data_IF_308409988568
#
_entry.id   IF_308409988568
#
_cell.length_a   1.000
_cell.length_b   1.000
_cell.length_c   1.000
_cell.angle_alpha   90.00
_cell.angle_beta   90.00
_cell.angle_gamma   90.00
#
_symmetry.space_group_name_H-M   'P 1'
#
loop_
_entity.id
_entity.type
_entity.pdbx_description
1 polymer ?
#
# COMPACT_ATOMS: atom_id res chain seq x y z
N UNK A 1 -25.73 -3.53 17.16
CA UNK A 1 -24.80 -4.06 17.70
C UNK A 1 -23.37 -3.35 17.35
N UNK A 2 -23.39 -2.93 15.75
CA UNK A 2 -22.50 -2.40 14.81
C UNK A 2 -22.11 -0.83 15.20
N UNK A 3 -22.83 -0.41 16.31
CA UNK A 3 -22.38 1.34 16.46
C UNK A 3 -21.82 1.46 17.60
N UNK A 4 -21.96 0.49 18.42
CA UNK A 4 -21.33 0.51 19.63
C UNK A 4 -19.87 -0.20 19.98
N UNK A 5 -18.53 0.20 19.92
CA UNK A 5 -17.60 -0.59 19.37
C UNK A 5 -17.17 -1.75 20.34
N UNK A 6 -17.74 -0.93 22.13
CA UNK A 6 -17.25 -1.32 23.06
C UNK A 6 -17.95 -3.01 23.53
N UNK A 7 -19.34 -3.00 23.01
CA UNK A 7 -19.88 -3.86 23.63
C UNK A 7 -19.80 -5.03 21.97
N UNK A 8 -19.34 -5.01 20.88
CA UNK A 8 -18.80 -5.77 20.19
C UNK A 8 -17.38 -6.19 20.26
N UNK A 9 -16.72 -5.24 20.81
CA UNK A 9 -15.56 -5.66 21.45
C UNK A 9 -15.84 -6.93 22.66
N UNK A 10 -16.43 -6.72 23.58
CA UNK A 10 -16.46 -7.54 24.67
C UNK A 10 -17.35 -8.92 24.16
N UNK A 11 -18.13 -8.89 23.19
CA UNK A 11 -18.68 -9.97 22.23
C UNK A 11 -17.48 -10.54 21.69
N UNK A 12 -16.34 -9.89 20.77
CA UNK A 12 -15.74 -10.64 20.34
C UNK A 12 -14.73 -11.34 21.33
N UNK A 13 -14.52 -10.70 22.45
CA UNK A 13 -13.48 -11.30 23.30
C UNK A 13 -13.58 -12.32 24.12
N UNK A 14 -15.18 -12.51 24.58
CA UNK A 14 -15.99 -13.65 25.04
C UNK A 14 -16.27 -15.00 24.06
N UNK A 15 -16.46 -14.53 22.93
CA UNK A 15 -16.76 -15.98 21.77
C UNK A 15 -14.96 -15.87 21.01
N UNK A 16 -14.30 -15.64 21.09
CA UNK A 16 -13.23 -15.98 20.38
C UNK A 16 -12.40 -16.55 21.81
N UNK A 17 -11.98 -18.40 21.02
CA UNK A 17 -11.02 -19.18 21.88
C UNK A 17 -9.60 -19.00 22.09
N UNK A 18 -9.55 -17.65 22.65
CA UNK A 18 -7.81 -17.35 22.05
C UNK A 18 -7.53 -16.79 23.79
N UNK A 19 -6.04 -17.45 24.36
CA UNK A 19 -5.61 -16.41 25.27
C UNK A 19 -5.93 -14.90 25.47
N UNK A 20 -5.85 -14.45 26.62
CA UNK A 20 -5.59 -13.11 26.67
C UNK A 20 -4.63 -12.56 26.26
N UNK A 21 -3.23 -12.67 26.65
CA UNK A 21 -2.09 -12.34 26.20
C UNK A 21 -2.29 -12.51 24.40
N UNK A 22 -2.32 -13.19 24.21
CA UNK A 22 -2.60 -13.86 22.92
C UNK A 22 -3.42 -11.86 21.89
N UNK A 23 -4.12 -12.07 22.61
CA UNK A 23 -5.32 -11.11 22.10
C UNK A 23 -5.11 -9.40 22.72
N UNK A 24 -4.28 -9.45 23.29
CA UNK A 24 -3.52 -8.03 23.52
C UNK A 24 -2.33 -7.88 22.35
N UNK A 25 -1.46 -8.76 21.75
CA UNK A 25 -0.29 -8.88 21.06
C UNK A 25 -1.11 -8.48 19.75
N UNK A 26 -2.20 -9.04 19.80
CA UNK A 26 -2.97 -9.22 18.10
C UNK A 26 -4.08 -7.82 18.55
N UNK A 27 -4.22 -6.94 19.29
CA UNK A 27 -4.96 -5.74 19.03
C UNK A 27 -4.33 -4.75 18.64
N UNK A 28 -2.50 -5.08 18.95
CA UNK A 28 -1.93 -4.08 19.15
C UNK A 28 -1.27 -3.87 17.55
N UNK A 29 -0.99 -5.21 17.22
CA UNK A 29 -0.36 -5.62 15.43
C UNK A 29 -1.47 -5.60 14.56
N UNK A 30 -2.46 -5.74 14.81
CA UNK A 30 -3.92 -5.13 13.86
C UNK A 30 -4.01 -3.46 13.71
N UNK A 31 -4.24 -2.73 15.03
CA UNK A 31 -4.43 -1.38 14.55
C UNK A 31 -3.01 -0.97 14.14
N UNK A 32 -1.97 -1.32 13.85
CA UNK A 32 -0.57 -0.72 13.67
C UNK A 32 -0.66 -0.86 12.10
N UNK A 33 -1.20 -2.16 11.79
CA UNK A 33 -1.03 -2.51 10.32
C UNK A 33 -2.12 -1.71 9.66
N UNK A 34 -3.69 -1.49 10.32
CA UNK A 34 -4.67 -0.75 9.97
C UNK A 34 -4.12 0.92 9.83
N UNK A 35 -3.45 1.48 10.44
CA UNK A 35 -3.62 2.80 10.86
C UNK A 35 -2.18 2.82 9.69
N UNK A 36 -1.07 2.02 9.79
CA UNK A 36 0.40 2.38 9.01
C UNK A 36 -0.42 1.93 7.33
N UNK A 37 -1.31 1.09 7.29
CA UNK A 37 -1.36 1.62 5.76
C UNK A 37 -3.04 2.25 5.47
N UNK A 38 -3.63 2.58 6.18
CA UNK A 38 -4.45 3.76 5.79
C UNK A 38 -3.92 5.14 6.22
N UNK A 39 -3.11 5.30 6.42
CA UNK A 39 -2.00 6.67 6.36
C UNK A 39 -1.22 6.28 5.53
N UNK A 40 -0.38 5.62 5.70
CA UNK A 40 0.97 5.41 4.72
C UNK A 40 0.85 5.52 3.79
N UNK A 41 -0.10 4.72 3.03
CA UNK A 41 -0.38 4.73 1.58
C UNK A 41 -0.21 5.78 0.34
N UNK A 42 -1.85 6.56 1.24
CA UNK A 42 -2.04 8.54 0.57
C UNK A 42 -1.13 9.41 0.90
N UNK A 43 -0.45 8.92 1.69
CA UNK A 43 0.82 10.39 2.66
C UNK A 43 1.62 10.10 1.27
N UNK A 44 2.59 8.85 1.27
CA UNK A 44 3.41 7.87 0.49
C UNK A 44 3.30 9.22 -1.22
N UNK A 45 2.04 8.51 -1.75
CA UNK A 45 1.34 8.58 -3.04
C UNK A 45 1.02 10.52 -3.01
N UNK A 46 0.81 10.95 -2.06
CA UNK A 46 0.66 12.48 -2.25
C UNK A 46 2.38 13.15 -2.07
N UNK A 47 3.50 12.52 -1.31
CA UNK A 47 4.46 13.25 -1.92
C UNK A 47 5.45 12.74 -3.05
N UNK A 48 4.71 11.61 -3.54
CA UNK A 48 5.27 10.96 -5.03
C UNK A 48 4.44 12.03 -6.03
N UNK A 49 3.34 12.51 -5.93
CA UNK A 49 2.54 13.29 -6.74
C UNK A 49 3.22 14.70 -6.78
N UNK A 50 3.49 14.97 -5.89
CA UNK A 50 4.76 16.59 -5.86
C UNK A 50 5.54 16.41 -6.43
N UNK A 51 6.51 15.13 -6.47
CA UNK A 51 7.47 15.03 -6.81
C UNK A 51 7.13 15.24 -8.54
N UNK A 52 6.32 14.59 -9.04
CA UNK A 52 6.03 14.30 -10.70
C UNK A 52 5.24 15.82 -11.24
N UNK A 53 4.77 16.69 -9.90
CA UNK A 53 3.90 17.60 -10.18
C UNK A 53 5.05 18.88 -10.50
N UNK A 54 6.01 18.62 -9.79
CA UNK A 54 7.11 20.05 -9.91
C UNK A 54 7.39 19.52 -11.77
N UNK A 55 7.82 18.40 -11.71
CA UNK A 55 8.21 17.88 -13.19
C UNK A 55 7.43 18.75 -14.22
N UNK A 56 6.25 18.23 -14.03
CA UNK A 56 4.82 18.39 -15.20
C UNK A 56 4.60 19.93 -15.36
N UNK A 57 5.34 20.79 -14.19
CA UNK A 57 5.17 22.43 -14.77
C UNK A 57 6.59 22.20 -15.03
N UNK A 58 7.54 21.79 -14.80
CA UNK A 58 9.16 22.20 -15.36
C UNK A 58 9.11 22.35 -16.94
N UNK A 59 8.68 21.19 -17.13
CA UNK A 59 8.29 20.68 -18.76
C UNK A 59 7.42 21.07 -19.75
N UNK A 60 6.81 22.10 -18.73
CA UNK A 60 5.15 22.86 -19.67
C UNK A 60 3.88 21.63 -19.96
N UNK A 61 3.55 21.02 -19.37
CA UNK A 61 2.57 20.01 -19.56
C UNK A 61 1.42 20.65 -19.43
N UNK A 62 0.30 20.97 -20.28
CA UNK A 62 -0.67 21.28 -19.97
C UNK A 62 -1.82 21.19 -18.91
N UNK A 63 -2.57 21.80 -18.23
CA UNK A 63 -2.95 21.48 -17.08
C UNK A 63 -2.44 20.68 -16.19
N UNK A 64 -1.21 21.31 -15.36
CA UNK A 64 -0.33 20.11 -14.61
C UNK A 64 -1.37 19.83 -13.50
N UNK A 65 -2.12 20.37 -13.16
CA UNK A 65 -3.22 20.45 -11.55
C UNK A 65 -3.78 19.02 -11.75
N UNK A 66 -4.27 18.62 -12.70
CA UNK A 66 -4.88 17.96 -13.48
C UNK A 66 -4.00 16.57 -13.22
N UNK A 67 -2.55 16.42 -13.92
CA UNK A 67 -1.70 15.42 -13.87
C UNK A 67 -1.69 14.99 -12.69
N UNK A 68 -1.59 16.04 -11.79
CA UNK A 68 -1.08 15.77 -10.34
C UNK A 68 -2.26 14.33 -9.41
N UNK A 69 -3.13 14.99 -9.94
CA UNK A 69 -4.70 14.39 -9.31
C UNK A 69 -4.29 13.01 -9.93
N UNK A 70 -3.97 13.14 -11.09
CA UNK A 70 -3.70 11.60 -12.02
C UNK A 70 -2.80 10.68 -11.35
N UNK A 71 -1.91 11.30 -11.13
CA UNK A 71 -0.54 10.61 -10.50
C UNK A 71 -0.48 10.49 -9.10
N UNK A 72 -1.30 11.28 -8.04
CA UNK A 72 -1.82 10.84 -6.70
C UNK A 72 -2.02 9.61 -6.59
N UNK A 73 -3.27 9.57 -7.02
CA UNK A 73 -4.31 8.16 -7.53
C UNK A 73 -4.10 6.90 -7.84
N UNK A 74 -2.72 7.64 -8.93
CA UNK A 74 -1.84 6.31 -9.14
C UNK A 74 -0.93 5.83 -9.10
N UNK A 75 -0.43 6.54 -7.91
CA UNK A 75 0.74 6.09 -7.08
C UNK A 75 -0.01 5.48 -5.83
N UNK A 76 -1.23 5.72 -5.81
CA UNK A 76 -1.37 4.44 -4.86
C UNK A 76 -1.57 3.02 -5.25
N UNK A 77 -0.90 2.83 -6.44
CA UNK A 77 -1.30 1.62 -7.04
C UNK A 77 0.27 1.05 -7.00
N UNK A 78 0.30 -0.09 -6.14
CA UNK A 78 1.80 -0.35 -6.29
C UNK A 78 2.17 -1.26 -6.88
N UNK A 79 1.87 -1.38 -8.00
CA UNK A 79 2.14 -2.36 -9.13
C UNK A 79 2.93 -1.60 -10.29
N UNK A 80 1.89 -0.59 -10.36
CA UNK A 80 2.75 0.61 -11.75
C UNK A 80 3.03 2.04 -11.30
N UNK A 81 2.13 2.15 -10.20
CA UNK A 81 2.28 3.55 -9.59
C UNK A 81 2.17 4.67 -10.50
N UNK A 82 3.15 6.12 -10.50
CA UNK A 82 3.07 6.92 -11.12
C UNK A 82 3.73 7.01 -12.40
N UNK A 83 4.25 5.38 -12.78
CA UNK A 83 3.94 5.35 -14.06
C UNK A 83 3.55 5.09 -15.15
N UNK A 84 2.52 4.88 -14.76
CA UNK A 84 1.27 4.95 -15.31
C UNK A 84 0.51 6.30 -16.10
N UNK A 85 0.88 6.75 -15.08
CA UNK A 85 1.01 8.11 -15.25
C UNK A 85 1.45 9.18 -16.21
N UNK A 86 3.27 9.26 -15.63
CA UNK A 86 3.81 10.31 -16.31
C UNK A 86 4.53 9.84 -18.02
N UNK A 87 4.74 8.30 -18.15
CA UNK A 87 5.06 7.78 -19.04
C UNK A 87 3.55 8.42 -20.24
N UNK A 88 2.40 8.12 -20.03
CA UNK A 88 1.26 8.75 -21.87
C UNK A 88 1.45 9.91 -21.51
N UNK A 89 1.98 11.10 -20.13
CA UNK A 89 2.31 12.47 -20.18
C UNK A 89 3.07 12.81 -21.13
N UNK A 90 4.43 12.22 -21.14
CA UNK A 90 5.68 12.40 -21.65
C UNK A 90 5.15 11.87 -23.55
N UNK A 91 4.45 11.20 -23.65
CA UNK A 91 3.84 10.26 -24.91
C UNK A 91 3.18 11.44 -25.62
N UNK A 92 1.95 12.48 -24.53
CA UNK A 92 1.83 13.41 -24.99
C UNK A 92 2.32 14.79 -25.83
N UNK A 93 3.16 15.14 -24.88
CA UNK A 93 3.93 16.21 -25.32
C UNK A 93 4.60 15.57 -26.30
N UNK A 94 5.01 14.87 -26.40
CA UNK A 94 5.65 14.25 -27.66
C UNK A 94 4.65 13.95 -29.01
N UNK A 95 4.17 13.50 -28.78
CA UNK A 95 2.57 13.94 -29.80
C UNK A 95 2.10 15.12 -30.37
N UNK A 96 2.31 16.30 -29.36
CA UNK A 96 2.23 17.84 -29.41
C UNK A 96 3.03 18.06 -30.22
N UNK A 97 4.65 17.70 -30.15
CA UNK A 97 5.83 18.04 -31.14
C UNK A 97 6.27 18.79 -30.19
N UNK A 98 6.45 18.73 -29.24
CA UNK A 98 7.13 19.04 -27.89
C UNK A 98 8.44 18.03 -27.69
N UNK A 99 8.98 17.98 -28.63
CA UNK A 99 10.23 16.65 -28.48
C UNK A 99 10.87 16.44 -27.39
N UNK A 100 11.55 18.03 -27.15
CA UNK A 100 12.41 18.07 -25.99
C UNK A 100 11.92 17.91 -24.73
N UNK A 101 10.68 18.78 -24.49
CA UNK A 101 10.34 18.58 -23.08
C UNK A 101 9.75 16.59 -22.44
N UNK A 102 9.15 16.45 -24.02
CA UNK A 102 8.56 14.65 -23.79
C UNK A 102 9.73 14.03 -23.55
N UNK A 103 10.69 14.09 -24.01
CA UNK A 103 12.51 12.94 -23.85
C UNK A 103 12.90 13.18 -22.18
N UNK A 104 12.61 14.93 -21.93
CA UNK A 104 13.08 15.22 -20.56
C UNK A 104 12.26 14.69 -19.62
N UNK A 105 10.68 14.93 -19.55
CA UNK A 105 9.67 14.40 -18.73
C UNK A 105 9.98 13.18 -18.72
N UNK A 106 9.92 12.16 -19.56
CA UNK A 106 10.11 10.60 -19.40
C UNK A 106 11.38 10.22 -18.41
N UNK A 107 12.57 10.74 -18.82
CA UNK A 107 13.68 10.56 -18.22
C UNK A 107 14.22 10.77 -16.28
N UNK A 108 13.01 12.16 -16.33
CA UNK A 108 13.06 12.47 -15.10
C UNK A 108 11.69 11.87 -14.35
N UNK A 109 10.03 11.46 -14.75
CA UNK A 109 9.83 10.29 -14.45
C UNK A 109 10.85 9.07 -14.07
N UNK A 110 11.57 8.48 -14.92
CA UNK A 110 12.18 7.03 -14.80
C UNK A 110 12.85 7.53 -13.38
N UNK A 111 14.02 8.30 -13.47
CA UNK A 111 14.92 8.50 -12.71
C UNK A 111 14.57 9.37 -11.15
N UNK A 112 13.91 10.47 -11.25
CA UNK A 112 13.14 11.02 -10.01
C UNK A 112 12.59 10.73 -9.54
N UNK A 113 11.12 10.30 -10.31
CA UNK A 113 10.22 9.98 -9.78
C UNK A 113 10.01 7.96 -9.70
N UNK A 114 10.78 7.54 -10.11
CA UNK A 114 11.03 5.89 -9.82
C UNK A 114 11.90 6.10 -8.79
N UNK A 115 12.69 6.75 -8.40
CA UNK A 115 13.68 6.64 -7.15
C UNK A 115 13.08 7.34 -6.22
N UNK A 116 11.75 8.40 -5.86
CA UNK A 116 10.64 8.26 -5.21
C UNK A 116 10.08 7.49 -4.82
N UNK A 117 9.41 6.85 -5.70
CA UNK A 117 8.52 5.62 -5.83
C UNK A 117 9.25 4.08 -5.07
N UNK A 118 11.05 4.43 -5.20
CA UNK A 118 11.67 3.05 -4.40
C UNK A 118 11.96 3.54 -3.37
N UNK A 119 12.10 4.68 -2.61
CA UNK A 119 12.84 5.03 -1.66
C UNK A 119 11.66 5.04 -0.58
N UNK A 120 10.52 5.63 -0.88
CA UNK A 120 9.36 5.89 -0.10
C UNK A 120 8.74 4.33 0.32
N UNK A 121 8.72 3.30 -0.58
CA UNK A 121 8.46 1.94 -0.92
C UNK A 121 8.93 1.49 0.31
N UNK A 122 10.65 1.68 0.57
CA UNK A 122 11.30 1.28 1.21
C UNK A 122 10.59 1.74 2.66
N UNK A 123 10.78 2.85 2.57
CA UNK A 123 10.34 3.49 4.08
C UNK A 123 9.44 3.15 4.54
N UNK A 124 7.97 2.51 3.68
CA UNK A 124 6.34 1.86 4.11
C UNK A 124 7.07 0.62 4.16
N UNK A 125 7.99 0.05 3.70
CA UNK A 125 8.28 -1.88 4.00
C UNK A 125 8.47 -1.32 5.66
N UNK A 126 9.42 -0.67 5.42
CA UNK A 126 9.75 -0.44 7.59
C UNK A 126 9.00 0.01 7.99
N UNK A 127 8.18 0.41 8.18
CA UNK A 127 6.73 0.78 8.64
C UNK A 127 5.55 -0.35 9.07
N UNK A 128 5.56 -1.09 7.65
CA UNK A 128 4.41 -2.21 7.18
C UNK A 128 5.18 -3.55 7.90
N UNK A 129 4.46 -3.99 8.72
CA UNK A 129 4.78 -5.81 8.28
C UNK A 129 4.89 -6.05 7.22
N UNK A 130 6.38 -7.24 7.47
CA UNK A 130 6.72 -7.61 6.03
C UNK A 130 5.43 -8.61 4.87
N UNK A 131 4.83 -7.59 4.48
CA UNK A 131 3.37 -8.23 3.97
C UNK A 131 3.97 -8.70 2.53
N UNK A 132 3.75 -10.00 1.69
CA UNK A 132 4.39 -10.55 0.38
C UNK A 132 3.95 -9.55 -0.08
N UNK A 133 4.78 -9.37 -1.00
CA UNK A 133 4.25 -8.99 -2.59
C UNK A 133 3.17 -9.44 -3.69
N UNK A 134 3.04 -10.22 -3.45
CA UNK A 134 2.08 -11.61 -3.92
C UNK A 134 0.29 -10.81 -3.11
N UNK A 135 0.13 -10.80 -2.05
CA UNK A 135 -0.71 -10.68 -1.00
C UNK A 135 -1.38 -9.28 -1.67
N UNK A 136 -0.34 -8.26 -1.42
CA UNK A 136 -0.88 -7.23 -2.04
C UNK A 136 -1.09 -6.53 -3.25
N UNK A 137 -0.92 -7.56 -4.46
CA UNK A 137 -1.68 -7.99 -5.75
C UNK A 137 -2.87 -8.53 -5.63
N UNK A 138 -3.06 -9.36 -5.20
CA UNK A 138 -4.25 -10.25 -5.37
C UNK A 138 -5.11 -9.43 -4.29
N UNK A 139 -4.41 -8.79 -3.32
CA UNK A 139 -5.22 -8.02 -2.50
C UNK A 139 -6.21 -6.54 -3.04
N UNK A 140 -5.32 -6.09 -4.03
CA UNK A 140 -5.67 -4.83 -4.81
C UNK A 140 -6.72 -5.10 -6.12
N UNK A 141 -6.73 -6.16 -6.76
CA UNK A 141 -7.15 -7.07 -7.81
C UNK A 141 -8.84 -7.94 -6.80
N UNK A 142 -8.77 -8.40 -5.84
CA UNK A 142 -10.00 -8.76 -5.21
C UNK A 142 -11.03 -7.35 -4.44
N UNK A 143 -10.09 -6.30 -4.07
CA UNK A 143 -10.58 -5.54 -3.09
C UNK A 143 -11.33 -4.89 -4.07
N UNK A 144 -10.56 -4.15 -5.36
CA UNK A 144 -11.19 -3.89 -6.40
C UNK A 144 -12.79 -3.87 -7.12
N UNK A 145 -12.36 -5.56 -7.15
CA UNK A 145 -13.64 -6.03 -7.56
C UNK A 145 -14.95 -5.77 -6.13
N UNK A 146 -14.43 -6.02 -5.18
CA UNK A 146 -15.58 -5.76 -3.99
C UNK A 146 -16.06 -4.54 -3.59
N UNK A 147 -14.86 -3.74 -3.88
CA UNK A 147 -15.07 -2.87 -2.88
C UNK A 147 -14.68 -1.05 -4.02
N UNK A 148 -14.83 -1.44 -5.56
CA UNK A 148 -14.60 -0.60 -6.13
C UNK A 148 -13.07 0.26 -6.34
N UNK A 149 -12.85 1.32 -6.51
CA UNK A 149 -11.42 2.10 -6.49
C UNK A 149 -11.14 2.09 -4.83
N UNK A 150 -12.02 2.26 -3.60
CA UNK A 150 -11.52 1.89 -2.29
C UNK A 150 -10.99 0.69 -1.79
N UNK A 151 -11.02 -0.41 -2.66
CA UNK A 151 -10.57 -1.70 -3.06
C UNK A 151 -8.77 -1.60 -2.95
N UNK A 152 -8.48 -0.46 -3.21
CA UNK A 152 -7.33 -0.44 -3.62
C UNK A 152 -6.62 -0.93 -2.17
N UNK A 153 -6.78 0.05 -1.28
CA UNK A 153 -6.59 0.33 0.22
C UNK A 153 -7.04 -0.68 0.95
N UNK A 154 -8.08 -1.49 1.33
CA UNK A 154 -8.91 -2.56 1.91
C UNK A 154 -8.87 -3.51 1.49
N UNK A 155 -8.13 -3.91 -0.04
CA UNK A 155 -8.38 -4.82 -0.43
C UNK A 155 -6.74 -6.03 0.15
N UNK A 156 -5.35 -5.53 0.44
CA UNK A 156 -4.43 -5.93 0.68
C UNK A 156 -4.87 -6.30 2.08
N UNK A 157 -5.32 -5.29 3.31
CA UNK A 157 -5.75 -5.65 4.15
C UNK A 157 -6.38 -6.40 4.58
N UNK A 158 -7.86 -6.78 3.71
CA UNK A 158 -8.62 -8.12 3.81
C UNK A 158 -7.93 -9.35 3.75
N UNK A 159 -7.25 -9.11 2.85
CA UNK A 159 -6.52 -10.67 2.61
C UNK A 159 -5.49 -10.60 3.75
N UNK A 160 -4.74 -9.80 4.34
CA UNK A 160 -3.79 -9.72 5.87
C UNK A 160 -4.58 -10.26 6.84
N UNK A 161 -5.81 -9.27 7.18
CA UNK A 161 -6.49 -10.10 8.23
C UNK A 161 -6.62 -11.59 7.85
N UNK A 162 -7.35 -11.75 6.81
CA UNK A 162 -7.68 -13.76 6.55
C UNK A 162 -6.26 -14.58 7.12
N UNK A 163 -5.59 -14.34 6.47
CA UNK A 163 -4.18 -15.10 6.57
C UNK A 163 -3.75 -15.07 7.65
N UNK A 164 -3.57 -13.99 8.55
CA UNK A 164 -3.63 -13.57 9.77
C UNK A 164 -4.49 -14.28 10.98
N UNK A 165 -5.66 -14.26 10.82
CA UNK A 165 -7.10 -15.09 11.48
C UNK A 165 -6.45 -16.60 11.54
N UNK A 166 -5.98 -17.08 9.99
CA UNK A 166 -5.52 -18.63 9.93
C UNK A 166 -4.11 -18.71 10.60
N UNK A 167 -3.15 -18.09 11.06
CA UNK A 167 -1.60 -17.65 11.94
C UNK A 167 -2.33 -18.39 12.91
N UNK A 168 -3.58 -17.21 13.67
CA UNK A 168 -3.98 -17.66 14.87
C UNK A 168 -4.49 -18.33 15.59
N UNK A 169 -5.34 -19.13 14.26
CA UNK A 169 -5.73 -20.54 14.43
C UNK A 169 -4.77 -21.43 14.62
N UNK A 170 -3.88 -21.70 13.80
CA UNK A 170 -2.87 -22.72 14.25
C UNK A 170 -1.83 -22.38 15.13
N UNK A 171 -1.96 -21.65 15.51
CA UNK A 171 -0.73 -21.11 16.92
C UNK A 171 -1.58 -21.49 18.14
N UNK A 172 -2.90 -21.56 18.07
CA UNK A 172 -3.66 -21.90 19.39
C UNK A 172 -4.56 -23.64 19.28
N UNK A 173 -4.76 -23.89 18.00
CA UNK A 173 -5.14 -25.31 18.00
C UNK A 173 -4.22 -26.33 17.52
N UNK A 174 -3.30 -25.79 16.83
CA UNK A 174 -2.41 -27.11 16.42
C UNK A 174 -1.09 -27.21 16.19
N UNK A 175 -0.24 -26.53 17.25
CA UNK A 175 0.91 -26.56 17.69
C UNK A 175 2.11 -26.14 16.55
N UNK A 176 1.98 -26.61 15.39
CA UNK A 176 3.00 -25.90 14.14
C UNK A 176 2.89 -24.86 13.92
N UNK A 177 4.35 -24.27 14.45
CA UNK A 177 5.01 -23.40 14.41
C UNK A 177 5.61 -23.98 12.69
N UNK A 178 4.81 -22.93 11.89
CA UNK A 178 5.25 -22.97 10.64
C UNK A 178 6.99 -22.71 10.41
N UNK A 179 7.93 -23.35 10.15
CA UNK A 179 9.08 -23.50 10.33
C UNK A 179 9.30 -22.29 9.42
N UNK A 180 9.17 -21.50 9.00
CA UNK A 180 9.30 -19.85 7.54
C UNK A 180 10.12 -19.36 8.62
N UNK A 181 9.16 -18.93 9.54
CA UNK A 181 9.35 -17.85 10.70
C UNK A 181 10.69 -18.35 11.63
N UNK A 182 10.96 -19.15 12.18
CA UNK A 182 12.59 -19.40 13.05
C UNK A 182 13.48 -18.97 12.14
N UNK A 183 13.64 -18.82 10.96
CA UNK A 183 14.54 -18.19 9.77
C UNK A 183 14.44 -16.64 9.96
N UNK A 184 13.47 -16.05 10.32
CA UNK A 184 13.79 -14.45 10.30
C UNK A 184 13.74 -14.04 11.63
N UNK A 185 14.10 -14.72 12.62
CA UNK A 185 14.66 -14.14 14.25
C UNK A 185 15.59 -14.95 14.16
N UNK A 186 15.86 -15.43 13.49
CA UNK A 186 17.61 -16.39 13.75
C UNK A 186 18.69 -15.16 12.94
N UNK A 187 18.30 -14.71 11.93
CA UNK A 187 19.12 -13.87 11.15
C UNK A 187 18.77 -12.24 11.62
N UNK A 188 18.38 -11.89 12.80
CA UNK A 188 18.41 -10.91 13.37
C UNK A 188 18.93 -10.69 14.44
N UNK A 189 19.86 -11.44 14.87
CA UNK A 189 20.69 -11.89 16.01
C UNK A 189 22.19 -11.28 15.67
#
# INVERSE_FOLDING_TARGET
>A
MLMNYKKMEHWFYKNIPLKTENLTILNKDLRDLVISNAVGIPLVAFFQALVAYVGYIIFGLEDPFSWFLITFFGAMLPVVGAAIVYVPASLYLLAAGDTANGYLLLAYGFIVVGLTDNILRFWLQKVMADVHPLITIFGVILGVNIFGFIGIIFGPIFISLTIWMFRIYKLEFTNELDEEEKSKESSAV
#
